data_IF_681084482928
#
_entry.id   IF_681084482928
#
_cell.length_a   1.000
_cell.length_b   1.000
_cell.length_c   1.000
_cell.angle_alpha   90.00
_cell.angle_beta   90.00
_cell.angle_gamma   90.00
#
_symmetry.space_group_name_H-M   'P 1'
#
loop_
_entity.id
_entity.type
_entity.pdbx_description
1 polymer ?
#
# COMPACT_ATOMS: atom_id res chain seq x y z
N UNK A 1 -6.02 -10.02 6.95
CA UNK A 1 -4.91 -10.65 7.62
C UNK A 1 -4.78 -10.31 9.48
N UNK A 2 -4.69 -11.37 10.00
CA UNK A 2 -4.83 -11.33 11.27
C UNK A 2 -3.21 -10.82 11.60
N UNK A 3 -2.92 -10.54 12.72
CA UNK A 3 -1.62 -10.29 13.54
C UNK A 3 -0.99 -11.56 13.02
N UNK A 4 -1.35 -12.84 13.63
CA UNK A 4 -0.80 -14.22 13.84
C UNK A 4 -0.45 -14.79 12.00
N UNK A 5 -1.48 -14.15 11.09
CA UNK A 5 -0.77 -14.34 10.22
C UNK A 5 -0.12 -13.82 9.48
N UNK A 6 0.29 -12.74 9.58
CA UNK A 6 1.24 -11.57 9.36
C UNK A 6 2.80 -12.23 10.05
N UNK A 7 2.70 -12.51 11.85
CA UNK A 7 3.59 -12.58 12.18
C UNK A 7 4.67 -14.51 11.94
N UNK A 8 3.06 -14.95 11.40
CA UNK A 8 3.78 -16.66 10.73
C UNK A 8 4.52 -16.23 9.30
N UNK A 9 4.16 -15.53 8.73
CA UNK A 9 4.62 -15.47 7.33
C UNK A 9 6.20 -14.50 7.57
N UNK A 10 5.94 -13.93 8.26
CA UNK A 10 7.25 -13.12 8.57
C UNK A 10 8.67 -14.58 9.11
N UNK A 11 8.10 -15.18 10.21
CA UNK A 11 8.81 -16.45 10.83
C UNK A 11 8.84 -16.94 9.90
N UNK A 12 8.09 -17.22 8.87
CA UNK A 12 8.51 -18.03 8.06
C UNK A 12 9.55 -17.76 6.73
N UNK A 13 9.45 -16.51 6.44
CA UNK A 13 10.46 -15.48 5.41
C UNK A 13 11.82 -15.92 6.13
N UNK A 14 11.98 -15.05 7.19
CA UNK A 14 13.10 -15.54 8.11
C UNK A 14 13.80 -17.11 8.13
N UNK A 15 13.02 -17.77 8.24
CA UNK A 15 13.57 -18.98 7.82
C UNK A 15 14.16 -19.42 7.28
N UNK A 16 13.60 -19.31 6.13
CA UNK A 16 13.64 -19.57 4.74
C UNK A 16 14.86 -18.68 3.97
N UNK A 17 15.08 -17.51 4.73
CA UNK A 17 16.24 -16.91 4.15
C UNK A 17 15.40 -16.03 2.55
N UNK A 18 14.32 -15.88 2.59
CA UNK A 18 13.10 -15.55 1.38
C UNK A 18 12.88 -14.06 0.85
N UNK A 19 12.37 -13.46 0.19
CA UNK A 19 12.47 -12.26 0.13
C UNK A 19 10.53 -12.20 0.33
N UNK A 20 9.79 -10.94 0.70
CA UNK A 20 8.29 -11.08 1.31
C UNK A 20 8.01 -9.57 -0.19
N UNK A 21 7.11 -9.96 -0.79
CA UNK A 21 6.43 -8.32 -1.48
C UNK A 21 5.17 -8.52 -1.05
N UNK A 22 4.89 -7.42 -0.73
CA UNK A 22 3.20 -6.83 -0.02
C UNK A 22 2.75 -6.23 -0.88
N UNK A 23 1.57 -6.69 -1.46
CA UNK A 23 0.72 -5.63 -2.57
C UNK A 23 -0.64 -5.00 -1.76
N UNK A 24 -0.19 -4.24 -1.62
CA UNK A 24 -0.77 -2.71 -0.66
C UNK A 24 -1.82 -2.26 -0.83
N UNK A 25 -1.97 -2.50 -2.57
CA UNK A 25 -2.86 -2.04 -3.39
C UNK A 25 -4.68 -1.29 -2.86
N UNK A 26 -4.78 -2.05 -1.94
CA UNK A 26 -6.14 -2.30 -1.43
C UNK A 26 -6.43 -1.80 0.08
N UNK A 27 -4.80 -0.50 0.51
CA UNK A 27 -4.53 -0.49 1.79
C UNK A 27 -5.82 0.63 2.49
N UNK A 28 -5.70 1.47 1.53
CA UNK A 28 -6.84 2.52 1.68
C UNK A 28 -8.26 2.45 1.60
N UNK A 29 -8.72 1.05 1.08
CA UNK A 29 -10.23 0.82 1.15
C UNK A 29 -11.02 -0.32 2.49
N UNK A 30 -9.72 -0.32 3.57
CA UNK A 30 -10.27 -1.19 4.48
C UNK A 30 -11.74 -0.38 5.19
N UNK A 31 -12.67 -0.96 5.44
CA UNK A 31 -13.89 -0.12 5.74
C UNK A 31 -14.87 -1.12 6.99
N UNK A 32 -13.99 -2.21 7.36
CA UNK A 32 -14.44 -3.20 8.56
C UNK A 32 -13.65 -3.50 9.41
N UNK A 33 -14.12 -4.11 10.32
CA UNK A 33 -12.82 -4.53 11.55
C UNK A 33 -12.57 -6.01 11.07
N UNK A 34 -11.29 -6.44 11.31
CA UNK A 34 -10.54 -5.42 12.25
C UNK A 34 -9.65 -5.14 10.88
N UNK A 35 -9.00 -4.23 11.70
CA UNK A 35 -8.06 -2.63 10.79
C UNK A 35 -7.26 -3.47 10.03
N UNK A 36 -6.38 -2.67 9.23
CA UNK A 36 -5.61 -2.88 8.21
C UNK A 36 -4.04 -3.14 9.09
N UNK A 37 -3.41 -3.82 8.74
CA UNK A 37 -2.14 -4.27 9.57
C UNK A 37 -1.12 -4.12 7.66
N UNK A 38 -0.36 -2.57 7.71
CA UNK A 38 0.56 -2.73 6.55
C UNK A 38 2.06 -3.98 7.26
N UNK A 39 2.72 -4.23 6.54
CA UNK A 39 3.81 -4.55 6.49
C UNK A 39 4.97 -3.91 6.72
N UNK A 40 4.59 -2.40 6.75
CA UNK A 40 6.19 -1.84 7.22
C UNK A 40 5.62 -1.25 8.78
N UNK A 41 4.08 -1.24 9.30
CA UNK A 41 3.96 -1.61 10.63
C UNK A 41 4.43 -2.79 11.27
N UNK A 42 4.33 -4.02 10.72
CA UNK A 42 4.81 -5.27 11.15
C UNK A 42 5.79 -5.97 11.25
N UNK A 43 6.75 -5.51 10.33
CA UNK A 43 8.51 -4.96 10.64
C UNK A 43 8.87 -4.59 11.78
N UNK A 44 8.35 -3.34 11.94
CA UNK A 44 8.66 -2.35 12.82
C UNK A 44 9.19 -2.95 14.11
N UNK A 45 10.77 -3.28 14.66
CA UNK A 45 11.66 -3.97 15.59
C UNK A 45 12.21 -5.25 15.32
N UNK A 46 11.40 -5.89 13.97
CA UNK A 46 12.15 -6.82 13.27
C UNK A 46 13.60 -6.98 11.95
N UNK A 47 14.86 -6.11 12.76
CA UNK A 47 15.79 -5.24 11.96
C UNK A 47 16.41 -6.55 11.08
N UNK A 48 16.27 -8.23 10.81
CA UNK A 48 17.01 -8.82 10.73
C UNK A 48 16.18 -9.56 9.31
N UNK A 49 15.42 -9.00 9.17
CA UNK A 49 14.26 -8.70 8.39
C UNK A 49 13.62 -7.86 6.72
N UNK A 50 13.80 -6.46 7.40
CA UNK A 50 13.87 -5.47 7.44
C UNK A 50 14.07 -5.15 5.77
N UNK A 51 14.92 -5.47 5.27
CA UNK A 51 15.50 -5.63 3.84
C UNK A 51 15.08 -6.75 3.19
N UNK A 52 14.17 -7.62 3.06
CA UNK A 52 13.48 -8.51 2.81
C UNK A 52 12.02 -8.58 2.25
N UNK A 53 11.44 -7.34 3.55
CA UNK A 53 10.29 -7.28 3.29
C UNK A 53 10.06 -5.80 2.12
N UNK A 54 9.30 -6.28 1.00
CA UNK A 54 8.90 -4.68 -0.05
C UNK A 54 7.49 -4.89 -0.21
N UNK A 55 7.52 -3.31 -0.28
CA UNK A 55 5.44 -3.09 -0.24
C UNK A 55 5.56 -2.22 -1.79
N UNK A 56 4.05 -3.52 -2.91
CA UNK A 56 3.93 -2.47 -3.83
C UNK A 56 2.94 -1.65 -3.10
N UNK A 57 2.64 -0.02 -3.73
CA UNK A 57 1.14 0.50 -3.92
C UNK A 57 0.98 1.29 -4.98
N UNK A 58 -0.74 1.57 -5.32
CA UNK A 58 -0.52 2.21 -6.12
C UNK A 58 -2.26 3.28 -5.55
N UNK A 59 -2.35 4.56 -6.31
CA UNK A 59 -3.43 5.14 -6.15
C UNK A 59 -4.57 4.81 -7.26
N UNK A 60 -4.30 3.67 -7.55
CA UNK A 60 -5.63 3.43 -8.78
C UNK A 60 -6.95 2.51 -8.28
N UNK A 61 -6.46 2.04 -6.73
CA UNK A 61 -8.08 1.74 -6.14
C UNK A 61 -8.50 2.25 -4.72
N UNK A 62 -7.62 2.80 -4.15
CA UNK A 62 -7.48 3.55 -3.10
C UNK A 62 -8.11 5.48 -3.63
N UNK A 63 -7.83 5.78 -4.63
CA UNK A 63 -8.38 6.91 -5.35
C UNK A 63 -8.89 7.00 -6.19
N UNK A 64 -8.92 5.92 -6.58
CA UNK A 64 -10.15 5.55 -8.00
C UNK A 64 -9.46 5.90 -8.87
N UNK A 65 -7.92 6.35 -9.11
CA UNK A 65 -7.60 6.87 -10.26
C UNK A 65 -6.61 5.77 -11.18
N UNK A 66 -6.95 4.96 -11.76
CA UNK A 66 -6.46 3.52 -12.45
C UNK A 66 -5.69 4.40 -13.84
N UNK A 67 -6.63 5.41 -14.53
CA UNK A 67 -6.21 6.04 -15.52
C UNK A 67 -4.28 6.92 -15.07
N UNK A 68 -4.42 7.43 -14.20
CA UNK A 68 -3.24 8.12 -14.09
C UNK A 68 -1.66 7.41 -13.62
N UNK A 69 -2.14 5.86 -13.72
CA UNK A 69 -1.21 4.91 -13.60
C UNK A 69 0.03 5.27 -12.59
N UNK A 70 -0.04 5.59 -11.48
CA UNK A 70 0.82 5.99 -10.29
C UNK A 70 0.72 4.86 -9.51
N UNK A 71 2.16 4.27 -8.97
CA UNK A 71 2.37 3.27 -8.52
C UNK A 71 3.69 3.01 -8.03
N UNK A 72 4.12 2.95 -6.78
CA UNK A 72 5.24 3.10 -6.09
C UNK A 72 5.41 1.49 -5.30
N UNK A 73 6.79 1.32 -5.33
CA UNK A 73 7.57 0.36 -4.61
C UNK A 73 8.58 0.91 -3.64
N UNK A 74 8.18 0.28 -2.26
CA UNK A 74 8.93 0.75 -1.04
C UNK A 74 9.54 0.02 -0.36
N UNK A 75 10.42 -0.04 -0.28
CA UNK A 75 11.78 -1.18 0.24
C UNK A 75 12.94 -0.29 1.12
N UNK A 76 13.20 -1.39 2.08
CA UNK A 76 14.62 -0.72 2.83
C UNK A 76 15.84 -1.37 2.31
N UNK A 77 15.78 -2.38 1.25
CA UNK A 77 17.13 -2.47 0.97
C UNK A 77 17.05 -1.82 -0.46
N UNK A 78 18.46 -0.99 -0.38
CA UNK A 78 19.38 0.06 -0.92
C UNK A 78 19.02 -0.64 -2.32
N UNK A 79 19.48 -1.71 -2.60
CA UNK A 79 19.93 -2.54 -4.05
C UNK A 79 18.83 -2.73 -4.44
N UNK A 80 17.70 -3.03 -4.05
CA UNK A 80 16.51 -3.31 -4.78
C UNK A 80 15.86 -1.87 -5.15
N UNK A 81 16.27 -0.88 -4.19
CA UNK A 81 15.53 0.82 -4.43
C UNK A 81 16.29 1.37 -5.45
N UNK A 82 17.63 0.83 -5.73
CA UNK A 82 18.68 1.30 -6.67
C UNK A 82 18.49 0.78 -8.25
N UNK A 83 17.81 -0.83 -7.80
CA UNK A 83 17.15 -1.48 -9.43
C UNK A 83 16.22 -0.96 -9.65
N UNK A 84 15.17 -0.54 -8.86
CA UNK A 84 13.80 -0.28 -9.25
C UNK A 84 13.65 1.16 -9.85
N UNK A 85 14.57 1.99 -9.36
CA UNK A 85 14.43 3.08 -9.94
C UNK A 85 15.41 3.33 -11.24
N UNK A 86 16.46 2.81 -11.73
CA UNK A 86 16.97 2.21 -12.95
C UNK A 86 15.54 2.11 -13.62
N UNK A 87 14.97 0.76 -13.59
CA UNK A 87 13.29 -0.04 -14.09
C UNK A 87 12.92 1.12 -14.23
N UNK A 88 12.77 2.12 -13.41
CA UNK A 88 11.46 2.98 -13.20
C UNK A 88 11.38 3.67 -14.57
N UNK A 89 12.55 4.05 -15.33
CA UNK A 89 12.75 4.46 -16.80
C UNK A 89 12.11 4.24 -17.50
N UNK A 90 11.16 3.15 -17.87
CA UNK A 90 10.37 2.10 -18.54
C UNK A 90 9.32 2.60 -18.38
N UNK A 91 8.78 3.29 -17.54
CA UNK A 91 7.46 3.60 -16.92
C UNK A 91 7.11 4.72 -15.86
N UNK A 92 7.64 5.72 -16.17
CA UNK A 92 7.63 6.85 -15.50
C UNK A 92 6.06 7.27 -15.21
N UNK A 93 6.05 7.80 -14.27
CA UNK A 93 4.78 8.89 -14.06
C UNK A 93 4.66 9.97 -14.61
N UNK A 94 3.80 9.97 -15.24
CA UNK A 94 3.96 11.73 -16.25
C UNK A 94 4.11 13.05 -14.72
N UNK A 95 5.18 14.01 -14.87
CA UNK A 95 5.66 15.35 -14.37
C UNK A 95 4.08 16.00 -13.81
N UNK A 96 3.14 15.76 -14.75
CA UNK A 96 1.91 16.81 -14.72
C UNK A 96 1.19 15.97 -13.75
N UNK A 97 1.23 14.69 -13.73
CA UNK A 97 0.31 14.03 -12.65
C UNK A 97 1.09 13.98 -11.26
N UNK A 98 2.08 13.80 -11.49
CA UNK A 98 3.04 13.98 -10.02
C UNK A 98 2.31 15.06 -9.35
N UNK A 99 3.03 16.60 -10.33
CA UNK A 99 2.49 17.96 -9.36
C UNK A 99 1.44 17.80 -9.39
N UNK A 100 0.20 17.03 -10.13
CA UNK A 100 -1.31 17.48 -9.42
C UNK A 100 -1.57 16.87 -8.22
N UNK A 101 -0.98 15.33 -8.24
CA UNK A 101 -1.05 14.52 -6.83
C UNK A 101 -0.40 14.95 -5.83
N UNK A 102 1.02 15.91 -5.86
CA UNK A 102 1.83 16.55 -4.83
C UNK A 102 0.73 17.76 -4.37
N UNK A 103 -0.19 18.35 -5.15
CA UNK A 103 -1.00 19.09 -4.35
C UNK A 103 -2.14 18.77 -4.08
N UNK A 104 -3.07 17.40 -4.36
CA UNK A 104 -3.99 17.27 -4.13
C UNK A 104 -3.54 15.92 -2.24
N UNK A 105 -2.27 15.34 -2.38
CA UNK A 105 -1.73 14.78 -1.43
C UNK A 105 -1.54 15.55 -0.37
N UNK A 106 -0.92 16.78 -0.53
CA UNK A 106 -0.49 17.54 0.52
C UNK A 106 -1.87 18.46 0.90
N UNK A 107 -3.03 18.46 0.53
CA UNK A 107 -4.41 19.45 1.48
C UNK A 107 -4.48 17.75 2.36
N UNK A 108 -4.42 18.19 3.98
CA UNK A 108 -4.35 16.99 4.66
C UNK A 108 -6.10 17.64 5.18
N UNK A 109 -6.98 18.43 4.70
CA UNK A 109 -8.15 18.54 4.60
C UNK A 109 -8.75 17.71 3.60
N UNK A 110 -8.71 17.76 3.06
CA UNK A 110 -9.07 17.18 1.73
C UNK A 110 -8.68 15.36 1.45
N UNK A 111 -7.43 15.31 2.21
CA UNK A 111 -7.02 13.69 2.45
C UNK A 111 -8.19 12.85 3.82
N UNK A 112 -8.15 13.42 4.71
CA UNK A 112 -8.28 13.50 5.55
C UNK A 112 -10.49 13.23 5.46
N UNK A 113 -10.85 14.18 4.82
CA UNK A 113 -12.10 13.61 4.42
C UNK A 113 -12.82 12.60 3.49
N UNK A 114 -11.40 12.93 2.38
CA UNK A 114 -11.65 11.58 1.29
C UNK A 114 -11.72 9.87 1.90
N UNK A 115 -10.38 9.70 2.71
CA UNK A 115 -10.58 8.50 3.64
C UNK A 115 -11.73 7.98 4.37
N UNK A 116 -12.53 8.92 5.14
CA UNK A 116 -13.11 8.87 5.85
C UNK A 116 -14.99 8.76 5.12
N UNK A 117 -15.25 9.40 3.73
CA UNK A 117 -16.47 9.37 2.74
C UNK A 117 -15.87 8.33 2.25
N UNK A 118 -14.99 7.60 1.40
CA UNK A 118 -14.61 6.56 1.04
C UNK A 118 -14.73 5.06 1.43
N UNK A 119 -14.30 5.21 3.12
CA UNK A 119 -14.84 4.10 4.16
C UNK A 119 -16.49 4.16 3.69
N UNK A 120 -17.16 5.25 4.30
CA UNK A 120 -18.24 5.21 4.86
C UNK A 120 -19.09 4.57 3.35
N UNK A 121 -19.04 5.03 2.12
CA UNK A 121 -19.54 4.68 1.31
C UNK A 121 -18.96 3.39 0.51
N UNK A 122 -18.05 2.82 0.74
CA UNK A 122 -17.76 1.54 0.40
C UNK A 122 -18.52 0.81 1.17
N UNK A 123 -18.89 0.94 3.07
CA UNK A 123 -19.14 0.24 3.66
C UNK A 123 -20.57 0.16 3.52
N UNK A 124 -21.62 1.13 3.06
CA UNK A 124 -22.48 1.28 2.75
C UNK A 124 -23.26 0.44 1.63
N UNK A 125 -22.39 0.20 0.31
CA UNK A 125 -22.36 -0.19 -0.74
C UNK A 125 -22.31 -1.53 -0.70
N UNK A 126 -21.28 -2.23 0.40
CA UNK A 126 -20.81 -3.42 0.60
C UNK A 126 -22.61 -3.91 1.21
N UNK A 127 -22.89 -3.13 2.79
CA UNK A 127 -24.07 -3.82 3.04
C UNK A 127 -25.43 -3.90 2.63
N UNK A 128 -25.93 -3.04 0.97
CA UNK A 128 -26.44 -3.16 0.13
C UNK A 128 -26.17 -4.28 -0.66
N UNK A 129 -25.00 -4.77 -0.98
CA UNK A 129 -25.04 -6.16 -1.74
C UNK A 129 -25.09 -7.63 -1.03
N UNK A 130 -24.92 -7.03 0.62
CA UNK A 130 -24.98 -8.18 1.34
C UNK A 130 -26.27 -8.47 1.80
N UNK A 131 -26.93 -7.36 1.28
CA UNK A 131 -28.53 -7.52 1.62
C UNK A 131 -29.41 -8.30 0.56
N UNK A 132 -28.81 -7.98 -0.40
CA UNK A 132 -29.91 -8.52 -1.84
C UNK A 132 -30.24 -6.82 -2.20
#
# INVERSE_FOLDING_TARGET
MSYDEIDTLLDFVASKDIHLISDEIYSGTNFGSPPFISMAQAVSGRANILARVHIVVSLSKDLGLPGFRVGAIHSNNESVVSAATKMSSFGLISSQTQYLLSQLLSDKAFTANYIRENTKRLKRRHSLLVKG
#
